data_IF_250576678185
#
_entry.id   IF_250576678185
#
_cell.length_a   1.000
_cell.length_b   1.000
_cell.length_c   1.000
_cell.angle_alpha   90.00
_cell.angle_beta   90.00
_cell.angle_gamma   90.00
#
_symmetry.space_group_name_H-M   'P 1'
#
loop_
_entity.id
_entity.type
_entity.pdbx_description
1 polymer ?
#
# COMPACT_ATOMS: atom_id res chain seq x y z
N UNK A 1 -30.00 9.27 -7.62
CA UNK A 1 -30.91 8.59 -8.38
C UNK A 1 -31.61 8.61 -9.90
N UNK A 2 -33.09 9.37 -9.51
CA UNK A 2 -33.58 9.81 -10.79
C UNK A 2 -33.35 10.43 -11.75
N UNK A 3 -32.37 11.55 -11.39
CA UNK A 3 -31.47 12.06 -12.91
C UNK A 3 -30.30 11.48 -13.51
N UNK A 4 -30.16 10.40 -13.18
CA UNK A 4 -28.59 9.36 -13.88
C UNK A 4 -29.61 8.62 -14.33
N UNK A 5 -30.75 8.19 -14.02
CA UNK A 5 -31.25 7.52 -15.05
C UNK A 5 -31.90 7.89 -16.60
N UNK A 6 -32.01 9.26 -16.31
CA UNK A 6 -32.69 10.01 -17.61
C UNK A 6 -31.31 10.35 -18.49
N UNK A 7 -30.38 10.32 -17.98
CA UNK A 7 -28.74 10.35 -19.22
C UNK A 7 -28.59 8.80 -19.79
N UNK A 8 -28.53 8.30 -19.03
CA UNK A 8 -28.56 6.83 -20.11
C UNK A 8 -29.04 6.28 -21.05
N UNK A 9 -30.52 6.46 -20.51
CA UNK A 9 -31.58 6.44 -22.05
C UNK A 9 -30.99 7.17 -23.32
N UNK A 10 -30.90 8.40 -22.98
CA UNK A 10 -30.56 9.42 -24.16
C UNK A 10 -29.33 8.78 -24.80
N UNK A 11 -28.64 8.44 -24.53
CA UNK A 11 -26.91 7.73 -24.67
C UNK A 11 -27.40 6.32 -25.20
N UNK A 12 -28.01 5.36 -25.23
CA UNK A 12 -28.60 4.33 -25.86
C UNK A 12 -29.05 4.62 -27.49
N UNK A 13 -29.92 5.40 -27.22
CA UNK A 13 -31.12 6.19 -28.75
C UNK A 13 -29.89 6.55 -29.66
N UNK A 14 -28.73 6.84 -29.44
CA UNK A 14 -27.92 7.34 -30.11
C UNK A 14 -26.73 6.20 -30.29
N UNK A 15 -26.85 4.85 -30.18
CA UNK A 15 -26.15 3.92 -30.56
C UNK A 15 -27.01 3.07 -31.39
N UNK A 16 -28.52 3.51 -31.69
CA UNK A 16 -29.17 2.62 -32.50
C UNK A 16 -29.71 3.40 -33.99
N UNK A 17 -29.00 4.96 -33.95
CA UNK A 17 -29.31 5.16 -34.85
C UNK A 17 -27.73 5.24 -36.09
N UNK A 18 -26.90 4.30 -35.53
CA UNK A 18 -25.53 4.48 -36.65
C UNK A 18 -25.21 3.12 -37.15
N UNK A 19 -26.44 1.86 -37.27
CA UNK A 19 -26.40 0.70 -37.62
C UNK A 19 -27.21 0.59 -38.67
N UNK A 20 -27.30 1.63 -39.76
CA UNK A 20 -27.74 0.96 -41.17
C UNK A 20 -26.98 -0.70 -41.84
N UNK A 21 -27.30 -1.55 -41.19
CA UNK A 21 -27.01 -3.05 -42.55
C UNK A 21 -26.02 -3.47 -41.46
N UNK A 22 -26.45 -4.18 -40.20
CA UNK A 22 -26.02 -5.53 -39.50
C UNK A 22 -26.27 -5.69 -38.85
N UNK A 23 -26.93 -6.39 -38.07
CA UNK A 23 -27.62 -7.19 -36.42
C UNK A 23 -26.61 -7.49 -35.66
N UNK A 24 -25.62 -6.36 -35.16
CA UNK A 24 -25.09 -6.95 -34.36
C UNK A 24 -26.01 -7.70 -32.69
N UNK A 25 -26.29 -8.54 -32.70
CA UNK A 25 -27.01 -8.58 -31.16
C UNK A 25 -26.13 -8.32 -29.99
N UNK A 26 -26.53 -7.18 -29.27
CA UNK A 26 -25.86 -6.85 -28.32
C UNK A 26 -26.93 -7.35 -27.02
N UNK A 27 -26.22 -8.35 -26.63
CA UNK A 27 -27.26 -8.91 -25.29
C UNK A 27 -27.07 -7.55 -24.39
N UNK A 28 -28.03 -6.19 -24.31
CA UNK A 28 -27.69 -5.41 -23.38
C UNK A 28 -28.09 -5.72 -21.85
N UNK A 29 -28.82 -6.74 -21.66
CA UNK A 29 -29.19 -7.25 -20.32
C UNK A 29 -28.24 -7.83 -19.55
N UNK A 30 -27.21 -8.40 -20.70
CA UNK A 30 -26.07 -8.97 -20.01
C UNK A 30 -24.95 -8.24 -19.46
N UNK A 31 -25.07 -6.81 -20.16
CA UNK A 31 -23.82 -6.33 -20.85
C UNK A 31 -24.80 -4.83 -19.47
N UNK A 32 -25.62 -4.82 -18.98
CA UNK A 32 -26.33 -3.79 -17.65
C UNK A 32 -26.47 -4.82 -16.53
N UNK A 33 -26.29 -6.12 -16.13
CA UNK A 33 -25.84 -7.37 -15.64
C UNK A 33 -24.78 -7.23 -14.79
N UNK A 34 -23.38 -6.90 -15.94
CA UNK A 34 -22.32 -7.15 -15.93
C UNK A 34 -21.57 -5.54 -15.32
N UNK A 35 -22.38 -4.46 -15.97
CA UNK A 35 -22.08 -3.69 -15.09
C UNK A 35 -23.00 -3.07 -13.84
N UNK A 36 -24.28 -3.69 -13.85
CA UNK A 36 -24.50 -3.87 -12.02
C UNK A 36 -24.00 -4.26 -11.18
N UNK A 37 -23.29 -5.53 -11.32
CA UNK A 37 -22.06 -6.46 -10.36
C UNK A 37 -21.48 -4.96 -10.46
N UNK A 38 -20.72 -4.83 -11.22
CA UNK A 38 -19.08 -3.75 -11.34
C UNK A 38 -19.89 -2.59 -9.87
N UNK A 39 -20.75 -1.69 -9.97
CA UNK A 39 -21.51 -1.09 -9.32
C UNK A 39 -22.21 -1.86 -8.11
N UNK A 40 -21.70 -2.32 -7.74
CA UNK A 40 -22.29 -3.44 -6.31
C UNK A 40 -21.21 -3.47 -5.12
N UNK A 41 -20.14 -2.62 -5.44
CA UNK A 41 -18.81 -2.64 -4.63
C UNK A 41 -19.15 -2.16 -3.23
N UNK A 42 -18.86 -2.51 -2.28
CA UNK A 42 -18.90 -1.49 -0.76
C UNK A 42 -18.20 0.27 -1.51
N UNK A 43 -18.57 0.56 -0.71
CA UNK A 43 -18.41 2.12 -0.41
C UNK A 43 -16.47 1.63 -0.45
N UNK A 44 -15.92 2.44 -1.52
CA UNK A 44 -14.66 2.85 -2.15
C UNK A 44 -14.25 3.70 -0.54
N UNK A 45 -13.38 2.99 0.02
CA UNK A 45 -12.31 3.75 1.04
C UNK A 45 -11.64 4.54 0.79
N UNK A 46 -11.47 5.75 0.99
CA UNK A 46 -10.41 6.75 1.08
C UNK A 46 -9.48 7.19 2.35
N UNK A 47 -8.31 7.06 2.58
CA UNK A 47 -7.68 7.60 3.53
C UNK A 47 -8.21 8.36 4.03
N UNK A 48 -8.21 9.64 3.64
CA UNK A 48 -9.35 11.04 4.64
C UNK A 48 -10.81 10.68 5.18
N UNK A 49 -10.93 9.52 4.80
CA UNK A 49 -12.58 8.69 5.41
C UNK A 49 -12.17 7.88 6.64
N UNK A 50 -10.80 7.46 6.93
CA UNK A 50 -10.61 6.36 7.69
C UNK A 50 -10.06 7.26 8.96
N UNK A 51 -10.46 6.63 10.44
CA UNK A 51 -10.72 7.47 11.71
C UNK A 51 -8.99 6.28 11.73
N UNK A 52 -7.84 6.94 12.20
CA UNK A 52 -7.06 6.19 11.79
C UNK A 52 -6.85 5.48 13.32
N UNK A 53 -7.21 6.22 14.47
CA UNK A 53 -7.04 5.94 15.66
C UNK A 53 -7.80 4.76 15.65
N UNK A 54 -8.76 3.73 15.08
CA UNK A 54 -9.41 2.92 15.77
C UNK A 54 -9.36 1.81 14.57
N UNK A 55 -8.27 2.13 13.55
CA UNK A 55 -7.81 0.90 13.03
C UNK A 55 -7.23 -0.53 13.71
N UNK A 56 -7.52 -1.75 13.28
CA UNK A 56 -7.33 -3.21 13.99
C UNK A 56 -6.72 -3.69 12.92
N UNK A 57 -7.57 -3.35 12.17
CA UNK A 57 -6.75 -4.75 10.96
C UNK A 57 -6.76 -3.75 9.60
N UNK A 58 -6.08 -4.50 8.35
CA UNK A 58 -6.03 -3.97 7.36
C UNK A 58 -7.24 -3.40 6.41
N UNK A 59 -6.78 -2.28 6.01
CA UNK A 59 -8.05 -1.87 5.00
C UNK A 59 -7.84 -1.81 3.44
N UNK A 60 -8.36 -2.19 2.68
CA UNK A 60 -8.27 -1.84 0.99
C UNK A 60 -8.88 -0.33 0.55
N UNK A 61 -8.15 0.55 0.53
CA UNK A 61 -8.60 1.61 0.10
C UNK A 61 -8.90 1.68 -1.46
N UNK A 62 -8.97 2.60 -1.66
CA UNK A 62 -9.56 2.89 -3.42
C UNK A 62 -9.77 1.68 -4.25
N UNK A 63 -10.78 0.43 -3.13
CA UNK A 63 -11.02 -0.81 -4.04
C UNK A 63 -10.20 -1.69 -4.36
N UNK A 64 -9.05 -1.30 -3.48
CA UNK A 64 -7.92 -2.12 -3.13
C UNK A 64 -6.90 -2.19 -4.97
N UNK A 65 -6.94 -0.75 -5.46
CA UNK A 65 -6.09 0.12 -6.55
C UNK A 65 -5.26 0.91 -6.18
N UNK A 66 -4.09 0.40 -6.44
CA UNK A 66 -3.19 2.25 -6.49
C UNK A 66 -3.64 2.82 -7.15
N UNK A 67 -3.34 4.42 -6.55
CA UNK A 67 -3.80 5.60 -6.87
C UNK A 67 -2.50 6.45 -7.44
N UNK A 68 -1.74 5.87 -8.50
CA UNK A 68 -0.91 6.40 -9.17
C UNK A 68 -1.24 7.38 -10.69
N UNK A 69 -0.82 8.23 -10.96
CA UNK A 69 -0.83 9.29 -12.14
C UNK A 69 -0.41 8.48 -13.31
N UNK A 70 -0.91 8.31 -14.32
CA UNK A 70 -0.19 8.35 -15.66
C UNK A 70 1.02 8.72 -15.57
N UNK A 71 1.24 10.00 -15.18
CA UNK A 71 3.14 10.33 -15.49
C UNK A 71 4.15 9.39 -13.84
N UNK A 72 3.15 9.21 -13.43
CA UNK A 72 4.24 8.34 -12.46
C UNK A 72 4.02 6.88 -12.57
N UNK A 73 3.58 6.47 -14.16
CA UNK A 73 3.57 5.01 -14.35
C UNK A 73 4.50 5.28 -15.58
N UNK A 74 4.77 6.47 -16.20
CA UNK A 74 5.81 6.48 -17.83
C UNK A 74 6.88 5.87 -17.79
N UNK A 75 7.32 5.82 -16.28
CA UNK A 75 9.11 5.55 -16.47
C UNK A 75 9.36 4.20 -16.58
N UNK A 76 10.47 3.55 -16.95
CA UNK A 76 10.91 2.26 -17.27
C UNK A 76 12.34 2.29 -16.74
N UNK A 77 13.05 3.25 -16.36
CA UNK A 77 14.15 3.59 -15.31
C UNK A 77 14.00 2.57 -13.94
N UNK A 78 14.88 2.07 -13.79
CA UNK A 78 14.66 1.72 -11.96
C UNK A 78 15.16 2.83 -11.31
N UNK A 79 14.11 2.76 -9.98
CA UNK A 79 14.95 4.40 -8.80
C UNK A 79 13.75 3.81 -7.44
N UNK A 80 14.72 4.74 -6.86
CA UNK A 80 14.22 4.52 -5.61
C UNK A 80 14.35 6.16 -4.77
N UNK A 81 13.49 6.30 -3.78
CA UNK A 81 13.65 7.82 -3.07
C UNK A 81 13.32 7.77 -1.88
N UNK A 82 13.83 8.42 -0.57
CA UNK A 82 13.43 8.69 0.37
C UNK A 82 13.29 10.13 0.46
N UNK A 83 11.94 10.39 1.36
CA UNK A 83 11.59 11.74 2.01
C UNK A 83 12.35 12.18 3.20
N UNK A 84 13.27 13.64 2.94
CA UNK A 84 13.84 13.91 4.23
C UNK A 84 13.07 13.22 5.60
N UNK A 85 13.57 13.24 6.55
CA UNK A 85 13.49 13.16 7.67
C UNK A 85 12.48 14.31 8.54
N UNK A 86 11.11 14.45 9.08
CA UNK A 86 10.57 15.65 9.57
C UNK A 86 11.19 16.51 10.53
N UNK A 87 10.44 17.32 11.19
CA UNK A 87 11.05 18.33 12.36
C UNK A 87 10.78 17.11 13.89
N UNK A 88 10.45 16.29 13.54
CA UNK A 88 10.30 15.18 14.98
C UNK A 88 11.47 13.87 14.56
N UNK A 89 12.38 14.13 13.48
CA UNK A 89 13.18 13.06 12.74
C UNK A 89 12.49 11.69 12.32
N UNK A 90 11.20 12.00 11.83
CA UNK A 90 10.11 11.05 11.53
C UNK A 90 10.41 10.60 9.98
N UNK A 91 10.58 9.31 9.44
CA UNK A 91 10.55 9.22 8.32
C UNK A 91 9.26 9.78 7.27
N UNK A 92 9.53 10.07 6.34
CA UNK A 92 8.49 10.27 5.21
C UNK A 92 8.23 9.56 4.45
N UNK A 93 7.59 9.55 3.04
CA UNK A 93 6.81 8.41 1.88
C UNK A 93 8.63 8.29 1.37
N UNK A 94 8.22 6.76 1.43
CA UNK A 94 9.52 6.07 0.59
C UNK A 94 8.39 4.99 -0.90
N UNK A 95 9.27 5.82 -1.99
CA UNK A 95 8.93 5.59 -3.16
C UNK A 95 9.88 4.54 -4.09
N UNK A 96 9.60 4.03 -5.64
CA UNK A 96 10.39 3.67 -5.82
C UNK A 96 9.14 3.01 -7.47
N UNK A 97 10.33 2.72 -8.24
CA UNK A 97 10.36 1.95 -9.73
C UNK A 97 11.16 0.38 -9.25
N UNK A 98 10.34 -0.66 -9.00
CA UNK A 98 11.16 -1.74 -8.80
C UNK A 98 11.58 -2.02 -9.48
N UNK A 99 12.23 -2.74 -9.79
CA UNK A 99 12.69 -3.82 -11.10
C UNK A 99 13.95 -5.28 -10.93
N UNK A 100 14.20 -6.26 -11.21
CA UNK A 100 14.85 -7.31 -10.77
C UNK A 100 16.41 -7.09 -10.45
N UNK A 101 16.55 -5.70 -11.05
CA UNK A 101 18.41 -5.40 -11.21
C UNK A 101 18.33 -4.65 -9.91
N UNK A 102 17.33 -4.37 -9.00
CA UNK A 102 17.59 -3.69 -7.74
C UNK A 102 17.76 -4.57 -6.57
N UNK A 103 17.10 -6.06 -6.98
CA UNK A 103 17.46 -6.76 -5.72
C UNK A 103 18.79 -7.11 -4.98
N UNK A 104 19.26 -7.53 -3.81
CA UNK A 104 20.07 -7.56 -3.83
C UNK A 104 21.00 -8.63 -4.25
N UNK A 105 21.59 -9.41 -4.84
CA UNK A 105 22.94 -10.64 -4.38
C UNK A 105 23.43 -11.19 -2.63
N UNK A 106 23.89 -9.64 -2.12
CA UNK A 106 24.46 -9.89 -0.64
C UNK A 106 23.45 -10.26 0.07
N UNK A 107 24.17 -10.61 1.04
CA UNK A 107 23.22 -10.68 2.35
C UNK A 107 23.10 -9.77 3.08
N UNK A 108 21.83 -9.62 3.90
CA UNK A 108 21.59 -8.30 4.57
C UNK A 108 22.75 -7.93 5.65
N UNK A 109 23.07 -6.69 5.48
CA UNK A 109 24.14 -6.11 6.91
C UNK A 109 23.03 -6.07 8.06
N UNK A 110 24.03 -5.55 9.17
CA UNK A 110 23.55 -5.29 10.57
C UNK A 110 22.97 -3.73 10.31
N UNK A 111 21.66 -3.64 11.06
CA UNK A 111 21.08 -2.38 11.42
C UNK A 111 20.71 -1.63 12.82
N UNK A 112 21.55 -2.88 13.51
CA UNK A 112 21.24 -2.75 14.97
C UNK A 112 21.22 -0.95 15.58
N UNK A 113 22.44 -0.39 14.60
CA UNK A 113 22.96 1.42 15.28
C UNK A 113 21.70 2.12 15.05
N UNK A 114 20.84 1.89 14.51
CA UNK A 114 19.38 2.60 14.06
C UNK A 114 18.20 2.55 15.44
N UNK A 115 18.10 4.01 15.51
CA UNK A 115 16.69 3.84 16.65
C UNK A 115 15.90 4.62 16.27
N UNK A 116 14.55 4.50 15.20
CA UNK A 116 14.34 5.22 14.96
C UNK A 116 13.05 6.18 15.87
N UNK A 117 12.29 6.94 15.75
CA UNK A 117 11.35 7.44 16.55
C UNK A 117 10.68 6.73 17.04
N UNK A 118 10.41 7.00 18.27
CA UNK A 118 9.29 6.16 19.52
C UNK A 118 10.00 5.15 19.49
N UNK A 119 11.13 4.95 19.44
CA UNK A 119 11.82 3.19 19.98
C UNK A 119 12.08 3.07 21.38
N UNK A 120 10.95 2.40 21.71
CA UNK A 120 10.94 1.70 23.48
C UNK A 120 10.49 0.27 23.45
N UNK A 121 11.49 -0.34 23.60
CA UNK A 121 11.28 -1.97 23.48
C UNK A 121 10.37 -2.76 24.87
N UNK A 122 9.61 -3.37 24.70
CA UNK A 122 8.98 -4.04 25.18
C UNK A 122 9.26 -5.32 24.46
N UNK A 123 9.43 -6.74 25.96
CA UNK A 123 9.30 -8.34 25.74
C UNK A 123 8.12 -8.76 26.05
N UNK A 124 7.53 -9.20 24.94
CA UNK A 124 6.67 -10.05 24.77
C UNK A 124 6.19 -11.75 25.32
N UNK A 125 5.27 -11.80 25.60
CA UNK A 125 4.57 -13.17 26.61
C UNK A 125 5.70 -14.46 25.83
N UNK A 126 5.63 -14.62 23.98
CA UNK A 126 6.47 -15.41 23.92
C UNK A 126 7.90 -15.04 23.85
N UNK A 127 8.51 -14.46 24.53
CA UNK A 127 9.76 -13.82 24.62
C UNK A 127 10.40 -13.12 23.31
N UNK A 128 9.72 -12.65 22.67
CA UNK A 128 10.05 -11.99 21.07
C UNK A 128 10.03 -10.48 21.93
N UNK A 129 11.07 -9.57 20.98
CA UNK A 129 10.91 -8.39 21.37
C UNK A 129 9.39 -7.79 20.40
N UNK A 130 9.05 -6.28 21.23
CA UNK A 130 7.56 -5.95 20.16
C UNK A 130 7.84 -4.92 18.73
N UNK A 131 8.84 -4.48 19.29
CA UNK A 131 9.46 -3.69 17.61
C UNK A 131 10.07 -3.91 17.39
N UNK A 132 10.29 -3.82 15.55
CA UNK A 132 11.08 -4.05 14.57
C UNK A 132 11.82 -2.91 14.12
N UNK A 133 12.62 -2.38 13.34
CA UNK A 133 13.73 -1.72 12.90
C UNK A 133 12.68 -2.14 11.10
N UNK A 134 12.03 -1.70 11.13
CA UNK A 134 10.99 -1.78 9.86
C UNK A 134 11.58 -0.87 8.63
N UNK A 135 11.51 -1.65 7.55
CA UNK A 135 12.29 -0.78 6.28
C UNK A 135 10.68 -0.47 5.78
N UNK A 136 10.84 0.56 5.52
CA UNK A 136 9.67 1.20 4.44
C UNK A 136 9.72 0.60 2.76
N UNK A 137 11.20 0.20 2.28
CA UNK A 137 11.23 -0.21 0.97
C UNK A 137 12.47 -1.61 1.56
N UNK A 138 11.41 -2.74 1.77
CA UNK A 138 12.23 -4.00 1.88
C UNK A 138 13.47 -3.69 0.98
N UNK A 139 14.64 -4.87 2.43
CA UNK A 139 15.76 -5.23 1.31
C UNK A 139 15.83 -6.02 0.33
N UNK A 140 15.23 -7.03 0.46
CA UNK A 140 14.79 -7.79 -0.46
C UNK A 140 14.71 -7.40 -2.27
N UNK A 141 13.69 -6.28 -1.45
CA UNK A 141 13.36 -5.63 -3.12
C UNK A 141 14.49 -4.38 -3.45
N UNK A 142 15.60 -3.95 -2.61
CA UNK A 142 16.07 -2.54 -3.04
C UNK A 142 17.55 -2.89 -2.57
N UNK A 143 17.90 -3.89 -1.72
CA UNK A 143 19.33 -3.72 -1.08
C UNK A 143 19.27 -2.65 -0.18
N UNK A 144 18.92 -2.24 0.32
CA UNK A 144 18.68 -1.26 1.45
C UNK A 144 18.68 -1.66 2.74
N UNK A 145 20.10 -1.03 3.20
CA UNK A 145 20.59 -1.65 4.65
C UNK A 145 20.14 -0.70 5.90
N UNK A 146 21.32 -0.13 6.32
CA UNK A 146 20.87 0.81 7.56
C UNK A 146 20.51 2.44 7.51
N UNK A 147 19.66 2.68 6.73
CA UNK A 147 19.33 3.96 5.98
C UNK A 147 18.14 4.50 7.15
N UNK A 148 18.77 5.38 7.55
CA UNK A 148 17.79 6.69 8.42
C UNK A 148 16.23 6.73 8.29
N UNK A 149 16.45 6.93 6.68
CA UNK A 149 15.17 7.52 5.97
C UNK A 149 14.07 6.43 5.69
N UNK A 150 15.01 5.13 5.82
CA UNK A 150 13.88 3.74 5.64
C UNK A 150 13.76 3.30 6.78
N UNK A 151 13.80 3.38 8.19
CA UNK A 151 13.54 2.63 9.11
C UNK A 151 12.57 2.90 9.67
N UNK A 152 11.40 2.81 10.59
CA UNK A 152 10.26 3.16 11.52
C UNK A 152 10.43 2.31 12.43
N UNK A 153 9.65 2.15 13.51
CA UNK A 153 9.62 1.67 14.52
C UNK A 153 8.28 1.15 14.41
N UNK A 154 8.38 -0.06 14.13
CA UNK A 154 7.03 -1.10 13.39
C UNK A 154 7.14 -2.62 14.27
N UNK A 155 5.44 -3.02 14.55
CA UNK A 155 5.71 -4.04 15.56
C UNK A 155 5.59 -5.22 14.16
N UNK A 156 6.01 -6.15 15.63
CA UNK A 156 6.43 -7.62 14.59
C UNK A 156 4.98 -7.73 14.02
N UNK A 157 4.23 -8.04 14.19
CA UNK A 157 2.55 -8.29 13.76
C UNK A 157 2.72 -7.51 12.02
N UNK A 158 3.10 -6.08 12.46
CA UNK A 158 3.04 -5.21 11.00
C UNK A 158 3.88 -5.74 10.06
N UNK A 159 5.07 -5.93 10.43
CA UNK A 159 6.79 -6.27 10.09
C UNK A 159 6.51 -7.47 9.21
N UNK A 160 6.56 -8.80 10.17
CA UNK A 160 6.81 -9.64 9.91
C UNK A 160 5.54 -10.81 8.79
N UNK A 161 4.44 -10.10 9.36
CA UNK A 161 3.28 -11.03 9.25
C UNK A 161 2.38 -10.44 7.76
N UNK A 162 2.15 -8.77 8.35
CA UNK A 162 1.37 -7.79 6.92
C UNK A 162 1.77 -7.43 6.35
N UNK A 163 2.92 -6.46 6.35
CA UNK A 163 3.95 -6.11 5.08
C UNK A 163 5.03 -7.02 4.62
N UNK A 164 5.11 -7.94 5.15
CA UNK A 164 6.11 -9.46 4.16
C UNK A 164 5.19 -9.86 3.18
N UNK A 165 4.09 -10.33 3.81
CA UNK A 165 3.04 -10.85 2.38
C UNK A 165 2.91 -9.72 0.88
N UNK A 166 3.07 -8.34 1.43
CA UNK A 166 2.21 -8.00 -0.17
C UNK A 166 4.35 -7.85 -0.50
N UNK A 167 5.00 -7.77 0.27
CA UNK A 167 7.19 -7.58 -0.58
C UNK A 167 6.85 -8.95 -1.36
N UNK A 168 6.57 -9.89 -0.72
CA UNK A 168 6.96 -11.53 -1.50
C UNK A 168 6.22 -11.62 -2.49
N UNK A 169 5.02 -11.02 -2.74
CA UNK A 169 3.79 -10.74 -3.92
C UNK A 169 4.87 -10.51 -5.04
N UNK A 170 5.23 -8.77 -4.53
CA UNK A 170 5.99 -8.05 -5.49
C UNK A 170 7.38 -8.86 -5.91
N UNK A 171 8.28 -9.13 -5.03
CA UNK A 171 9.36 -9.97 -5.26
C UNK A 171 9.29 -11.19 -6.04
N UNK A 172 8.01 -12.10 -5.61
CA UNK A 172 7.89 -12.94 -6.39
C UNK A 172 7.63 -12.87 -7.95
N UNK A 173 6.63 -12.18 -8.38
CA UNK A 173 6.54 -11.19 -9.44
C UNK A 173 7.78 -10.80 -10.44
N UNK A 174 8.31 -9.82 -9.53
CA UNK A 174 10.09 -9.38 -10.13
C UNK A 174 10.68 -9.98 -10.55
N UNK A 175 10.88 -11.39 -9.64
CA UNK A 175 12.02 -12.58 -9.79
C UNK A 175 11.09 -13.28 -11.34
N UNK A 176 9.90 -13.36 -11.45
CA UNK A 176 9.56 -14.23 -12.04
C UNK A 176 9.22 -14.09 -13.70
N UNK A 177 9.18 -12.49 -13.83
CA UNK A 177 9.12 -11.56 -15.01
C UNK A 177 10.48 -10.48 -15.11
N UNK A 178 10.22 -9.93 -16.06
CA UNK A 178 11.46 -8.54 -16.43
C UNK A 178 10.81 -7.27 -16.10
N UNK A 179 9.87 -7.30 -15.59
CA UNK A 179 8.94 -6.35 -15.23
C UNK A 179 8.50 -4.96 -14.38
N UNK A 180 8.32 -4.24 -13.98
CA UNK A 180 8.63 -3.27 -13.22
C UNK A 180 7.11 -3.07 -12.29
N UNK A 181 7.46 -2.64 -11.54
CA UNK A 181 6.27 -2.41 -9.87
C UNK A 181 6.98 -0.82 -10.00
N UNK A 182 5.79 -0.27 -9.70
CA UNK A 182 5.51 0.90 -9.14
C UNK A 182 5.06 1.21 -7.98
N UNK A 183 5.89 1.14 -6.76
CA UNK A 183 5.84 0.72 -5.56
C UNK A 183 5.97 2.48 -4.68
N UNK A 184 4.97 2.62 -3.75
CA UNK A 184 4.97 3.74 -2.50
C UNK A 184 4.54 3.24 -0.89
N UNK A 185 5.50 3.37 0.14
CA UNK A 185 5.42 3.11 1.49
C UNK A 185 4.99 4.75 1.77
N UNK A 186 3.44 4.74 2.34
CA UNK A 186 4.01 6.26 3.39
C UNK A 186 3.12 6.18 4.65
N UNK A 187 4.04 6.07 5.79
CA UNK A 187 3.97 6.10 6.90
C UNK A 187 2.98 7.25 7.75
N UNK A 188 2.15 6.63 8.24
CA UNK A 188 0.59 7.84 8.81
C UNK A 188 0.92 8.00 9.97
N UNK A 189 0.80 8.86 10.27
CA UNK A 189 1.30 9.68 11.87
C UNK A 189 0.27 10.58 11.85
N UNK A 190 -0.38 10.31 13.08
CA UNK A 190 -0.91 11.69 13.89
C UNK A 190 -0.38 12.76 14.92
N UNK A 191 -0.45 13.65 14.22
CA UNK A 191 -0.32 15.27 14.90
C UNK A 191 1.25 14.76 15.36
N UNK A 192 1.85 14.57 16.40
CA UNK A 192 3.23 14.68 16.99
C UNK A 192 3.93 13.58 17.06
N UNK A 193 2.69 12.61 17.22
CA UNK A 193 3.19 11.37 16.97
C UNK A 193 4.49 10.73 16.41
N UNK A 194 5.43 9.57 17.57
CA UNK A 194 6.53 9.79 17.03
C UNK A 194 6.28 8.25 16.58
N UNK A 195 5.66 7.33 16.50
CA UNK A 195 5.20 6.02 15.95
C UNK A 195 4.40 5.94 15.25
N UNK A 196 4.03 5.55 13.76
CA UNK A 196 3.10 5.92 13.02
C UNK A 196 1.99 4.55 13.38
N UNK A 197 0.89 4.99 12.94
CA UNK A 197 -0.24 4.58 13.39
C UNK A 197 -0.81 3.13 12.18
N UNK A 198 -0.36 3.78 11.04
CA UNK A 198 -0.32 2.67 10.06
C UNK A 198 0.89 2.74 9.24
N UNK A 199 0.81 2.10 8.35
CA UNK A 199 1.29 2.23 7.07
C UNK A 199 0.58 2.38 5.40
N UNK A 200 0.67 3.05 4.59
CA UNK A 200 -0.06 2.70 3.06
C UNK A 200 1.21 2.46 2.27
N UNK A 201 0.75 0.81 1.94
CA UNK A 201 1.35 0.53 1.11
C UNK A 201 0.41 0.32 -0.32
N UNK A 202 1.39 1.25 -1.74
CA UNK A 202 0.54 1.17 -3.39
C UNK A 202 1.61 0.41 -4.26
N UNK A 203 1.03 -0.41 -4.81
CA UNK A 203 1.82 -1.03 -5.82
C UNK A 203 0.64 -1.57 -7.14
N UNK A 204 1.54 -1.01 -8.64
CA UNK A 204 1.05 -1.35 -9.73
C UNK A 204 2.22 -2.11 -10.62
N UNK A 205 1.93 -2.69 -11.07
CA UNK A 205 2.56 -3.69 -12.24
C UNK A 205 2.69 -2.46 -13.40
N UNK A 206 3.79 -2.35 -14.33
CA UNK A 206 3.43 -1.52 -15.25
C UNK A 206 3.24 -2.11 -16.39
N UNK A 207 3.74 -2.81 -16.71
CA UNK A 207 3.66 -3.68 -18.30
C UNK A 207 2.33 -4.45 -18.30
N UNK A 208 1.99 -5.35 -17.20
CA UNK A 208 0.65 -5.77 -17.39
C UNK A 208 -0.66 -5.74 -16.53
N UNK A 209 -0.23 -4.80 -15.21
CA UNK A 209 -1.38 -4.54 -14.13
C UNK A 209 -1.30 -6.15 -13.07
N UNK A 210 -0.90 -6.86 -13.88
CA UNK A 210 -0.43 -8.12 -12.39
C UNK A 210 -0.46 -7.80 -10.83
N UNK A 211 0.00 -6.69 -10.45
CA UNK A 211 0.21 -6.45 -9.29
C UNK A 211 -0.38 -5.29 -9.49
N UNK A 212 -1.50 -5.04 -8.31
CA UNK A 212 -2.28 -3.91 -8.40
C UNK A 212 -3.27 -4.10 -6.82
N UNK A 213 -2.38 -2.91 -5.89
CA UNK A 213 -3.15 -2.95 -4.69
C UNK A 213 -2.68 -1.60 -3.92
N UNK A 214 -4.06 -1.09 -2.60
CA UNK A 214 -3.89 0.16 -2.35
C UNK A 214 -4.30 -0.47 -0.95
N UNK A 215 -3.34 -0.16 0.43
CA UNK A 215 -3.80 -0.92 1.54
C UNK A 215 -3.15 -0.13 2.76
N UNK A 216 -3.92 0.28 3.53
CA UNK A 216 -3.51 0.64 4.79
C UNK A 216 -3.15 -0.50 6.33
N UNK A 217 -2.01 -0.58 6.19
CA UNK A 217 -1.47 -1.39 7.41
C UNK A 217 -1.53 -1.00 8.61
N UNK A 218 -2.40 -1.15 9.81
CA UNK A 218 -2.43 -0.99 11.26
C UNK A 218 -0.83 -1.47 11.77
N UNK A 219 -0.41 -0.77 12.45
CA UNK A 219 1.16 -0.72 12.97
C UNK A 219 0.60 -1.30 14.58
N UNK A 220 0.08 -2.34 14.44
CA UNK A 220 -0.41 -2.88 15.95
C UNK A 220 -0.01 -4.38 15.92
N UNK A 221 -0.18 -4.84 17.63
CA UNK A 221 0.09 -6.18 17.89
C UNK A 221 -1.10 -6.39 18.82
N UNK A 222 -1.28 -7.78 18.41
CA UNK A 222 -2.98 -8.72 19.14
C UNK A 222 -2.24 -8.74 21.11
N UNK A 223 -3.13 -8.67 21.36
CA UNK A 223 -3.08 -8.22 23.06
C UNK A 223 -2.23 -6.99 23.06
N UNK A 224 -1.79 -5.98 22.88
CA UNK A 224 -0.87 -4.83 23.00
C UNK A 224 -1.44 -3.31 22.98
N UNK A 225 -1.82 -2.78 23.69
CA UNK A 225 -1.55 -0.89 24.15
C UNK A 225 -0.57 -0.53 23.48
N UNK A 226 -0.47 0.20 22.36
CA UNK A 226 0.41 1.13 22.13
C UNK A 226 0.37 2.59 22.52
N UNK A 227 0.97 3.41 23.21
CA UNK A 227 1.16 4.77 23.10
C UNK A 227 2.20 5.27 22.34
N UNK A 228 1.54 6.04 20.93
CA UNK A 228 2.26 6.26 19.82
C UNK A 228 2.83 7.61 19.85
N UNK A 229 2.60 8.61 20.73
CA UNK A 229 3.66 9.88 21.00
C UNK A 229 4.79 9.05 21.59
N UNK A 230 5.35 7.76 22.55
CA UNK A 230 5.96 7.14 23.27
C UNK A 230 6.67 6.55 22.97
N UNK A 231 6.27 5.75 21.89
CA UNK A 231 6.39 4.31 21.97
C UNK A 231 6.28 3.25 22.89
N UNK A 232 6.17 3.74 24.18
CA UNK A 232 5.71 2.75 25.31
C UNK A 232 4.16 1.85 25.22
N UNK A 233 4.57 0.88 25.23
CA UNK A 233 3.84 -0.26 25.19
C UNK A 233 3.11 -1.08 26.58
N UNK A 234 1.62 -1.19 26.67
CA UNK A 234 1.78 -2.15 27.86
C UNK A 234 0.08 -3.15 27.09
N UNK A 235 0.52 -4.37 28.20
CA UNK A 235 -0.09 -5.50 27.84
C UNK A 235 -1.63 -5.04 27.89
N UNK A 236 -2.59 -5.88 27.76
CA UNK A 236 -3.85 -5.46 27.38
C UNK A 236 -4.89 -6.15 28.54
#
# INVERSE_FOLDING_TARGET
MKKLKILFTTLIGLIGLFIGGGMINVDLENMIESFMIQTNSQPVKELGEIKIDEIKSIINLNGNYANFTLEELESTEPWQTFSDLDSLNRVGVADALLHKSMMPSEPREDISMIYPTGWNQKKLDDGNWLYNRSHLLGFQLTGENANWKNLFTGTQELNQIHMVKYENEIAQYLKSTNNHVRYRVTPIFMDNELVPRAIQLEAESIEDKQINFNVLIPNVQAGITIDYSTGKATKE
#
